data_IF_461906881239
#
_entry.id   IF_461906881239
#
_cell.length_a   1.000
_cell.length_b   1.000
_cell.length_c   1.000
_cell.angle_alpha   90.00
_cell.angle_beta   90.00
_cell.angle_gamma   90.00
#
_symmetry.space_group_name_H-M   'P 1'
#
loop_
_entity.id
_entity.type
_entity.pdbx_description
1 polymer ?
#
# COMPACT_ATOMS: atom_id res chain seq x y z
N UNK A 1 -15.59 12.78 -6.58
CA UNK A 1 -14.21 12.85 -7.66
C UNK A 1 -13.13 12.66 -7.33
N UNK A 2 -12.65 11.21 -7.76
CA UNK A 2 -11.23 11.06 -7.89
C UNK A 2 -10.63 12.15 -7.68
N UNK A 3 -9.57 12.28 -6.78
CA UNK A 3 -8.20 13.35 -6.67
C UNK A 3 -7.55 13.16 -7.80
N UNK A 4 -6.87 14.02 -8.20
CA UNK A 4 -5.62 13.74 -9.31
C UNK A 4 -4.23 12.62 -8.76
N UNK A 5 -4.71 12.75 -7.35
CA UNK A 5 -3.66 11.99 -6.44
C UNK A 5 -4.31 10.66 -6.61
N UNK A 6 -5.11 10.10 -6.04
CA UNK A 6 -5.46 8.89 -6.10
C UNK A 6 -5.45 8.04 -7.44
N UNK A 7 -5.58 8.39 -8.68
CA UNK A 7 -5.19 8.52 -9.92
C UNK A 7 -4.25 8.25 -10.30
N UNK A 8 -3.21 8.96 -9.71
CA UNK A 8 -1.82 8.61 -9.77
C UNK A 8 -1.11 7.39 -9.03
N UNK A 9 -1.62 7.29 -8.08
CA UNK A 9 -1.48 5.96 -7.13
C UNK A 9 -1.86 4.97 -7.91
N UNK A 10 -2.79 4.93 -8.69
CA UNK A 10 -3.54 3.86 -9.21
C UNK A 10 -2.64 2.99 -10.38
N UNK A 11 -2.46 4.43 -10.82
CA UNK A 11 -1.30 3.94 -12.26
C UNK A 11 -0.26 4.05 -11.91
N UNK A 12 0.52 4.04 -10.61
CA UNK A 12 2.09 3.55 -10.14
C UNK A 12 1.65 2.34 -10.35
N UNK A 13 0.52 1.58 -9.54
CA UNK A 13 0.75 0.29 -9.05
C UNK A 13 0.13 -0.59 -10.22
N UNK A 14 -0.27 0.08 -11.54
CA UNK A 14 -0.55 -1.00 -12.55
C UNK A 14 0.77 -0.79 -13.41
N UNK A 15 1.39 0.01 -13.21
CA UNK A 15 3.01 0.19 -13.95
C UNK A 15 3.61 -0.87 -13.63
N UNK A 16 3.85 -0.81 -11.63
CA UNK A 16 4.24 -1.37 -10.96
C UNK A 16 4.04 -3.39 -11.35
N UNK A 17 3.06 -3.49 -11.31
CA UNK A 17 2.50 -4.88 -11.82
C UNK A 17 3.03 -5.28 -12.70
N UNK A 18 3.44 -4.39 -14.25
CA UNK A 18 3.86 -5.03 -15.34
C UNK A 18 5.56 -5.33 -15.50
N UNK A 19 5.96 -5.07 -14.30
CA UNK A 19 7.71 -5.45 -14.18
C UNK A 19 7.67 -6.59 -13.25
N UNK A 20 6.75 -6.93 -12.91
CA UNK A 20 6.45 -8.15 -11.67
C UNK A 20 6.49 -9.35 -12.87
N UNK A 21 7.17 -10.26 -13.08
CA UNK A 21 6.64 -11.93 -13.78
C UNK A 21 6.18 -12.54 -12.72
N UNK A 22 4.91 -13.27 -13.73
CA UNK A 22 3.66 -13.83 -13.31
C UNK A 22 3.75 -14.52 -11.90
N UNK A 23 4.98 -15.69 -12.21
CA UNK A 23 5.43 -16.22 -11.27
C UNK A 23 6.03 -15.58 -10.29
N UNK A 24 6.18 -14.45 -9.69
CA UNK A 24 6.96 -13.69 -8.82
C UNK A 24 5.90 -12.73 -8.03
N UNK A 25 4.65 -12.87 -8.66
CA UNK A 25 3.72 -12.14 -8.01
C UNK A 25 3.08 -12.35 -6.64
N UNK A 26 2.88 -11.75 -5.51
CA UNK A 26 2.98 -11.80 -4.23
C UNK A 26 1.67 -10.90 -3.62
N UNK A 27 1.19 -9.79 -4.86
CA UNK A 27 0.87 -8.68 -4.01
C UNK A 27 1.47 -7.21 -3.48
N UNK A 28 0.90 -6.27 -3.72
CA UNK A 28 1.45 -4.96 -3.53
C UNK A 28 0.41 -4.56 -2.30
N UNK A 29 1.81 -3.67 -1.16
CA UNK A 29 1.02 -3.11 -0.11
C UNK A 29 1.21 -1.44 -0.53
N UNK A 30 0.57 -0.59 -0.29
CA UNK A 30 1.44 0.80 0.15
C UNK A 30 0.37 1.67 0.92
N UNK A 31 1.09 2.57 1.74
CA UNK A 31 0.26 3.79 2.30
C UNK A 31 1.41 4.89 1.89
N UNK A 32 0.49 5.74 1.10
CA UNK A 32 1.04 7.05 1.31
C UNK A 32 0.73 7.84 1.97
N UNK A 33 1.80 8.36 2.72
CA UNK A 33 1.08 9.26 4.35
C UNK A 33 1.94 11.06 4.01
N UNK A 34 0.93 11.73 4.79
CA UNK A 34 1.09 13.14 4.58
C UNK A 34 2.71 13.52 5.69
N UNK A 35 2.24 12.68 6.90
CA UNK A 35 2.97 12.30 8.47
C UNK A 35 4.00 11.40 8.58
N UNK A 36 5.00 11.39 8.59
CA UNK A 36 5.36 9.62 9.13
C UNK A 36 5.17 9.69 10.39
N UNK A 37 5.39 10.35 11.41
CA UNK A 37 5.67 10.73 12.88
C UNK A 37 4.17 9.96 13.61
N UNK A 38 3.86 9.10 14.01
CA UNK A 38 2.57 8.55 14.65
C UNK A 38 1.98 7.54 13.67
N UNK A 39 2.41 7.35 12.70
CA UNK A 39 2.44 5.75 11.52
C UNK A 39 2.84 4.72 12.54
N UNK A 40 1.42 4.01 12.81
CA UNK A 40 1.60 2.50 13.67
C UNK A 40 2.22 1.52 12.38
N UNK A 41 3.47 1.71 11.71
CA UNK A 41 4.44 0.90 11.36
C UNK A 41 5.32 0.42 11.97
N UNK A 42 5.80 -0.69 11.81
CA UNK A 42 7.38 -1.42 12.16
C UNK A 42 7.65 -2.35 11.09
N UNK A 43 9.15 -2.24 10.71
CA UNK A 43 10.11 -2.68 9.99
C UNK A 43 9.61 -4.30 10.15
N UNK A 44 9.56 -4.78 9.22
CA UNK A 44 9.66 -6.82 8.80
C UNK A 44 10.71 -7.20 8.45
N UNK A 45 11.24 -6.18 7.81
CA UNK A 45 13.13 -6.51 7.78
C UNK A 45 13.70 -5.33 8.16
N UNK A 46 15.52 -6.09 8.53
CA UNK A 46 15.94 -5.85 8.91
C UNK A 46 16.81 -4.69 7.73
N UNK A 47 16.94 -4.88 6.42
CA UNK A 47 17.66 -4.82 5.36
C UNK A 47 16.21 -4.18 4.40
N UNK A 48 16.23 -3.12 4.36
CA UNK A 48 15.62 -1.74 3.41
C UNK A 48 16.44 -1.06 2.30
N UNK A 49 16.48 -1.71 1.53
CA UNK A 49 17.48 -1.11 0.14
C UNK A 49 16.14 -1.65 -1.12
N UNK A 50 16.33 -0.02 -1.34
CA UNK A 50 15.41 -0.38 -3.03
C UNK A 50 16.41 0.77 -3.94
N UNK A 51 16.33 0.51 -5.30
CA UNK A 51 16.97 1.02 -6.36
C UNK A 51 17.03 2.63 -6.59
N UNK A 52 17.51 3.45 -5.82
CA UNK A 52 17.89 5.11 -6.53
C UNK A 52 17.98 5.07 -7.72
N UNK A 53 17.12 5.55 -8.25
CA UNK A 53 16.75 6.60 -9.75
C UNK A 53 16.22 5.98 -10.92
N UNK A 54 15.41 4.73 -10.07
CA UNK A 54 14.60 3.88 -11.13
C UNK A 54 13.07 4.74 -10.76
N UNK A 55 12.48 4.41 -11.51
CA UNK A 55 10.83 4.79 -11.05
C UNK A 55 10.35 4.36 -10.27
N UNK A 56 9.51 4.90 -9.64
CA UNK A 56 8.55 4.51 -8.16
C UNK A 56 7.97 3.04 -7.95
N UNK A 57 7.46 3.16 -9.80
CA UNK A 57 6.63 1.29 -9.82
C UNK A 57 7.99 0.58 -10.44
N UNK A 58 9.15 0.84 -10.65
CA UNK A 58 10.34 -0.03 -10.73
C UNK A 58 10.76 -0.44 -9.43
N UNK A 59 10.79 0.68 -8.19
CA UNK A 59 11.11 0.06 -7.49
C UNK A 59 10.19 -0.65 -6.49
N UNK A 60 8.52 -0.37 -6.27
CA UNK A 60 7.72 -1.30 -5.57
C UNK A 60 7.75 -2.61 -6.55
N UNK A 61 8.01 -2.42 -7.68
CA UNK A 61 7.98 -4.22 -8.00
C UNK A 61 9.05 -4.64 -7.68
N UNK A 62 10.75 -4.66 -7.75
CA UNK A 62 11.44 -5.09 -7.14
C UNK A 62 11.46 -5.49 -5.37
N UNK A 63 10.55 -4.54 -4.73
CA UNK A 63 10.46 -4.33 -3.26
C UNK A 63 9.33 -5.98 -3.09
N UNK A 64 8.41 -5.93 -4.40
CA UNK A 64 7.18 -7.22 -3.95
C UNK A 64 7.59 -8.68 -5.01
N UNK A 65 8.69 -8.67 -5.20
CA UNK A 65 8.77 -10.10 -5.72
C UNK A 65 9.01 -10.92 -5.04
N UNK A 66 8.47 -12.28 -4.78
CA UNK A 66 8.62 -13.34 -4.36
C UNK A 66 9.80 -14.09 -3.77
N UNK A 67 11.08 -13.83 -4.51
CA UNK A 67 11.89 -13.64 -4.06
C UNK A 67 12.66 -12.79 -3.27
N UNK A 68 12.40 -12.47 -3.43
CA UNK A 68 12.63 -10.99 -2.41
C UNK A 68 12.28 -10.88 -1.06
N UNK A 69 13.29 -11.92 0.14
CA UNK A 69 13.00 -12.06 1.42
C UNK A 69 12.08 -10.88 2.47
N UNK A 70 11.69 -10.04 1.78
CA UNK A 70 11.48 -8.39 2.32
C UNK A 70 10.16 -8.64 1.31
N UNK A 71 9.38 -8.90 0.61
CA UNK A 71 8.40 -8.89 0.25
C UNK A 71 6.92 -8.28 0.75
N UNK A 72 6.93 -8.95 2.12
CA UNK A 72 5.35 -9.16 2.54
C UNK A 72 4.89 -7.96 3.96
N UNK A 73 4.98 -6.85 3.20
CA UNK A 73 4.20 -5.85 4.15
C UNK A 73 3.96 -5.01 3.05
N UNK A 74 3.85 -3.72 4.02
CA UNK A 74 3.48 -2.35 3.26
C UNK A 74 4.37 -1.70 2.60
N UNK A 75 5.19 -0.77 1.60
CA UNK A 75 6.00 -0.10 1.32
C UNK A 75 5.18 1.41 1.75
N UNK A 76 5.96 2.55 2.18
CA UNK A 76 5.77 3.85 2.88
C UNK A 76 6.25 4.72 1.36
N UNK A 77 5.42 5.49 0.83
CA UNK A 77 5.21 6.55 -0.26
C UNK A 77 5.39 8.14 0.63
N UNK A 78 6.23 9.10 0.82
CA UNK A 78 5.75 9.98 0.62
C UNK A 78 4.47 10.58 -0.01
N UNK A 79 4.18 12.12 0.22
CA UNK A 79 3.60 13.08 -0.37
C UNK A 79 3.96 13.33 -1.72
N UNK A 80 5.03 13.56 -2.07
CA UNK A 80 5.81 13.23 -3.44
C UNK A 80 5.98 12.56 -3.65
N UNK A 81 5.03 10.96 -3.67
CA UNK A 81 5.65 9.85 -4.61
C UNK A 81 6.99 9.53 -4.47
N UNK A 82 7.74 9.66 -3.43
CA UNK A 82 8.94 8.65 -3.07
C UNK A 82 8.76 7.72 -2.46
N UNK A 83 9.57 6.79 -2.96
CA UNK A 83 9.51 5.35 -1.58
C UNK A 83 10.57 5.95 -0.85
N UNK A 84 10.22 5.54 0.66
CA UNK A 84 11.04 5.84 1.99
C UNK A 84 11.11 4.70 2.60
N UNK A 85 10.11 3.84 3.19
CA UNK A 85 10.55 2.62 3.49
C UNK A 85 9.77 1.50 2.75
N UNK A 86 10.13 0.49 2.95
CA UNK A 86 10.43 -1.32 2.11
C UNK A 86 9.59 -2.09 3.53
N UNK A 87 8.68 -2.96 3.18
CA UNK A 87 8.13 -3.96 4.09
C UNK A 87 7.79 -3.43 5.66
N UNK A 88 7.05 -3.14 5.55
CA UNK A 88 6.57 -2.87 6.74
C UNK A 88 5.40 -3.18 7.12
N UNK A 89 5.21 -3.50 8.25
CA UNK A 89 3.80 -4.21 9.29
C UNK A 89 3.02 -2.48 9.87
N UNK A 90 1.81 -2.85 9.24
CA UNK A 90 0.75 -1.65 8.87
C UNK A 90 -0.21 -2.43 10.40
N UNK A 91 -0.16 -1.39 11.63
CA UNK A 91 -1.07 -2.29 12.65
C UNK A 91 -2.06 -0.87 12.81
N UNK A 92 -3.05 -0.53 12.03
CA UNK A 92 -3.82 0.75 12.28
C UNK A 92 -4.36 0.34 13.85
N UNK A 93 -4.93 1.29 14.40
CA UNK A 93 -5.93 0.98 15.77
C UNK A 93 -7.39 0.66 15.27
N UNK A 94 -7.42 -0.26 15.69
CA UNK A 94 -9.19 -0.83 15.59
C UNK A 94 -10.45 0.61 15.73
N UNK A 95 -10.99 0.70 14.56
CA UNK A 95 -11.89 2.02 14.70
C UNK A 95 -12.86 1.64 15.65
N UNK A 96 -13.44 2.13 16.79
CA UNK A 96 -14.15 2.24 17.86
C UNK A 96 -15.74 2.20 17.17
N UNK A 97 -16.05 2.85 15.87
CA UNK A 97 -17.29 2.83 15.41
C UNK A 97 -17.33 1.91 13.91
N UNK A 98 -17.77 0.51 13.94
CA UNK A 98 -17.73 0.04 12.82
C UNK A 98 -18.04 0.81 11.33
N UNK A 99 -18.97 1.46 11.33
CA UNK A 99 -19.73 2.21 10.40
C UNK A 99 -18.63 2.97 9.53
N UNK A 100 -17.31 3.37 9.83
CA UNK A 100 -16.26 4.58 9.70
C UNK A 100 -15.26 3.82 8.42
N UNK A 101 -15.82 2.36 8.10
CA UNK A 101 -14.97 1.54 7.10
C UNK A 101 -16.12 0.69 6.69
N UNK A 102 -15.83 0.38 4.74
CA UNK A 102 -17.22 0.09 4.29
C UNK A 102 -16.87 -1.38 4.42
N UNK A 103 -17.79 -2.17 4.97
CA UNK A 103 -18.14 -3.80 5.04
C UNK A 103 -18.43 -4.39 3.36
N UNK A 104 -18.26 -3.47 2.65
CA UNK A 104 -18.65 -3.89 1.05
C UNK A 104 -18.02 -5.37 0.86
N UNK A 105 -16.79 -6.12 1.37
CA UNK A 105 -16.87 -7.08 1.47
C UNK A 105 -16.23 -7.72 2.47
N UNK A 106 -17.22 -8.65 2.85
CA UNK A 106 -17.58 -10.19 3.83
C UNK A 106 -16.40 -10.91 3.65
N UNK A 107 -15.68 -11.27 3.17
CA UNK A 107 -14.43 -11.99 3.35
C UNK A 107 -13.57 -11.23 2.46
N UNK A 108 -12.68 -10.22 3.28
CA UNK A 108 -11.18 -9.94 3.10
C UNK A 108 -10.09 -10.05 4.05
N UNK A 109 -8.49 -10.55 3.12
CA UNK A 109 -7.79 -10.76 4.16
C UNK A 109 -6.94 -9.75 4.96
N UNK A 110 -5.95 -9.59 6.09
CA UNK A 110 -5.39 -8.84 6.59
C UNK A 110 -5.07 -8.02 6.08
N UNK A 111 -4.16 -7.88 4.98
CA UNK A 111 -3.62 -6.81 3.97
C UNK A 111 -4.58 -5.64 3.34
N UNK A 112 -6.06 -6.21 3.13
CA UNK A 112 -7.03 -5.37 2.50
C UNK A 112 -7.53 -4.77 3.65
N UNK A 113 -7.61 -5.40 5.25
CA UNK A 113 -8.22 -4.64 6.15
C UNK A 113 -7.08 -3.69 6.80
N UNK A 114 -6.14 -3.83 6.77
CA UNK A 114 -4.59 -3.19 6.61
C UNK A 114 -4.67 -1.87 6.11
N UNK A 115 -5.34 -1.92 5.15
CA UNK A 115 -4.80 -0.90 4.22
C UNK A 115 -6.34 0.13 4.27
N UNK A 116 -7.51 -0.34 4.49
CA UNK A 116 -8.69 -0.08 4.90
C UNK A 116 -9.47 0.95 5.84
N UNK A 117 -8.85 0.28 6.75
CA UNK A 117 -8.34 0.90 8.02
C UNK A 117 -7.35 2.20 8.37
N UNK A 118 -6.06 1.43 8.05
CA UNK A 118 -4.94 2.29 7.43
C UNK A 118 -5.54 4.16 6.60
N UNK A 119 -6.10 3.76 6.08
CA UNK A 119 -6.37 5.23 5.22
C UNK A 119 -7.46 6.30 6.04
N UNK A 120 -7.89 5.32 7.04
CA UNK A 120 -8.56 6.19 8.02
C UNK A 120 -7.57 7.17 9.10
N UNK A 121 -6.23 6.81 9.04
CA UNK A 121 -4.92 7.16 9.90
C UNK A 121 -5.43 9.15 9.16
N UNK A 122 -5.04 9.96 10.28
CA UNK A 122 -5.43 11.60 9.45
C UNK A 122 -3.69 11.76 8.84
N UNK A 123 -3.33 10.98 9.04
CA UNK A 123 -1.38 11.36 8.26
C UNK A 123 -1.24 10.12 7.18
N UNK A 124 -2.34 9.36 6.51
CA UNK A 124 -2.31 8.88 5.68
C UNK A 124 -3.24 9.50 4.49
N UNK A 125 -2.63 9.82 3.29
CA UNK A 125 -3.73 10.66 2.16
C UNK A 125 -4.37 9.14 1.63
N UNK A 126 -3.86 7.78 1.42
CA UNK A 126 -4.27 6.76 0.67
C UNK A 126 -3.52 5.87 1.04
N UNK A 127 -4.29 4.47 1.21
CA UNK A 127 -3.72 3.00 0.98
C UNK A 127 -3.86 2.62 -0.41
N UNK A 128 -3.23 1.48 -0.57
CA UNK A 128 -3.54 1.03 -2.00
C UNK A 128 -2.53 -0.01 -1.61
N UNK A 129 -4.01 -1.07 -2.37
CA UNK A 129 -3.49 -2.71 -2.45
C UNK A 129 -3.29 -2.87 -4.08
N UNK A 130 -2.59 -4.13 -4.64
CA UNK A 130 -2.44 -4.65 -5.73
C UNK A 130 -2.47 -6.27 -5.33
N UNK A 131 -3.47 -7.03 -6.09
CA UNK A 131 -3.35 -8.56 -5.91
C UNK A 131 -4.14 -9.19 -7.07
N UNK A 132 -3.94 -10.41 -7.30
CA UNK A 132 -4.62 -10.97 -8.23
C UNK A 132 -5.76 -11.43 -8.35
N UNK A 133 -6.68 -11.20 -6.87
CA UNK A 133 -8.40 -11.61 -6.66
C UNK A 133 -8.66 -10.43 -6.98
N UNK A 134 -8.52 -9.07 -6.56
CA UNK A 134 -9.21 -7.84 -6.70
C UNK A 134 -8.53 -6.55 -7.76
N UNK A 135 -7.66 -7.01 -8.60
CA UNK A 135 -6.70 -5.57 -9.20
C UNK A 135 -5.94 -4.77 -7.62
N UNK A 136 -6.39 -3.76 -8.00
CA UNK A 136 -5.34 -1.89 -7.78
C UNK A 136 -6.68 -1.85 -6.86
N UNK A 137 -7.02 -1.44 -5.65
CA UNK A 137 -7.56 -1.30 -4.89
C UNK A 137 -7.30 0.16 -3.90
N UNK A 138 -8.10 0.98 -4.04
CA UNK A 138 -7.11 2.53 -3.14
C UNK A 138 -8.13 2.74 -2.46
N UNK A 139 -7.97 3.09 -1.02
CA UNK A 139 -9.09 3.83 -0.17
C UNK A 139 -8.66 4.72 0.34
N UNK A 140 -9.63 5.83 0.38
CA UNK A 140 -9.83 7.21 1.14
C UNK A 140 -10.78 6.83 2.38
N UNK A 141 -10.10 7.84 3.67
CA UNK A 141 -11.19 7.94 4.76
C UNK A 141 -11.85 6.51 5.02
N UNK A 142 -11.31 5.09 4.96
CA UNK A 142 -11.90 3.98 4.95
C UNK A 142 -12.63 3.39 3.86
N UNK A 143 -12.82 4.23 2.51
CA UNK A 143 -13.83 4.04 1.64
C UNK A 143 -12.72 3.52 0.35
N UNK A 144 -13.66 2.36 -0.12
CA UNK A 144 -12.66 1.77 -1.71
C UNK A 144 -13.25 3.08 -2.49
N UNK A 145 -12.17 3.59 -3.28
CA UNK A 145 -12.38 4.59 -4.80
C UNK A 145 -12.69 4.05 -5.33
N UNK A 146 -13.16 4.39 -6.41
CA UNK A 146 -12.82 3.70 -7.96
C UNK A 146 -12.14 4.04 -8.82
#
# INVERSE_FOLDING_TARGET
MLTHRSEQLRKILESARAHIPENEFCGIGVVLYLIYDGLPVLPLCSYQEFQKGSSLAEQLAQASLFSNPCHDGFHLISDEFQLTHTNQYLAPPLPSNTSVYSRSKETCGARYMSAQIGSLLPMVSYTGILSDKEGVVIFEDGIEIK
#
